data_IF_757241885042
#
_entry.id   IF_757241885042
#
_cell.length_a   1.000
_cell.length_b   1.000
_cell.length_c   1.000
_cell.angle_alpha   90.00
_cell.angle_beta   90.00
_cell.angle_gamma   90.00
#
_symmetry.space_group_name_H-M   'P 1'
#
loop_
_entity.id
_entity.type
_entity.pdbx_description
1 polymer ?
#
# COMPACT_ATOMS: atom_id res chain seq x y z
N UNK A 1 24.36 -56.45 -36.57
CA UNK A 1 24.50 -54.98 -36.83
C UNK A 1 22.70 -55.31 -36.45
N UNK A 2 22.09 -54.05 -35.89
CA UNK A 2 20.49 -53.65 -35.17
C UNK A 2 19.97 -54.75 -34.54
N UNK A 3 19.20 -54.15 -33.51
CA UNK A 3 18.97 -52.46 -32.99
C UNK A 3 17.91 -52.88 -31.55
N UNK A 4 18.39 -52.73 -30.44
CA UNK A 4 17.21 -52.40 -29.02
C UNK A 4 16.24 -51.72 -29.38
N UNK A 5 14.96 -52.52 -29.15
CA UNK A 5 13.61 -52.20 -28.40
C UNK A 5 13.64 -52.23 -27.36
N UNK A 6 13.27 -51.16 -26.48
CA UNK A 6 12.76 -50.54 -25.20
C UNK A 6 11.50 -50.93 -25.18
N UNK A 7 10.52 -51.40 -24.80
CA UNK A 7 9.33 -50.86 -24.56
C UNK A 7 8.74 -49.82 -23.56
N UNK A 8 8.69 -49.23 -23.85
CA UNK A 8 7.83 -48.06 -22.90
C UNK A 8 6.86 -47.15 -23.74
N UNK A 9 5.34 -47.52 -23.18
CA UNK A 9 4.45 -47.02 -23.54
C UNK A 9 3.16 -47.04 -21.99
N UNK A 10 3.26 -45.77 -21.62
CA UNK A 10 1.89 -45.18 -21.00
C UNK A 10 1.65 -43.67 -21.50
N UNK A 11 0.98 -43.18 -21.96
CA UNK A 11 0.36 -42.52 -21.43
C UNK A 11 -1.33 -42.38 -21.57
N UNK A 12 -2.24 -41.98 -20.66
CA UNK A 12 -3.73 -42.28 -20.83
C UNK A 12 -3.86 -40.69 -20.54
N UNK A 13 -4.24 -39.59 -21.13
CA UNK A 13 -4.90 -38.56 -21.39
C UNK A 13 -5.69 -38.32 -21.44
N UNK A 14 -6.80 -37.65 -20.16
CA UNK A 14 -8.57 -38.02 -20.05
C UNK A 14 -8.87 -36.77 -20.44
N UNK A 15 -10.05 -37.08 -21.34
CA UNK A 15 -10.59 -36.14 -22.72
C UNK A 15 -11.38 -34.91 -21.67
N UNK A 16 -11.34 -33.91 -22.73
CA UNK A 16 -11.50 -32.49 -22.44
C UNK A 16 -12.59 -32.04 -21.32
N UNK A 17 -13.06 -30.67 -20.69
CA UNK A 17 -13.99 -30.44 -20.25
C UNK A 17 -14.61 -29.00 -20.39
N UNK A 18 -15.50 -28.46 -20.99
CA UNK A 18 -15.27 -27.21 -22.05
C UNK A 18 -15.90 -26.22 -21.00
N UNK A 19 -15.55 -25.26 -20.51
CA UNK A 19 -16.38 -24.03 -20.12
C UNK A 19 -16.09 -22.83 -20.41
N UNK A 20 -16.79 -22.04 -21.49
CA UNK A 20 -17.20 -20.61 -21.91
C UNK A 20 -17.53 -19.95 -21.06
N UNK A 21 -17.40 -19.10 -19.80
CA UNK A 21 -18.66 -18.44 -19.40
C UNK A 21 -17.96 -16.80 -19.57
N UNK A 22 -18.23 -16.33 -20.50
CA UNK A 22 -18.39 -14.47 -20.45
C UNK A 22 -19.49 -14.72 -19.97
N UNK A 23 -19.37 -13.63 -18.79
CA UNK A 23 -20.50 -13.29 -18.26
C UNK A 23 -21.03 -11.83 -18.88
N UNK A 24 -21.46 -11.63 -19.77
CA UNK A 24 -21.61 -10.34 -20.15
C UNK A 24 -23.03 -9.63 -18.81
N UNK A 25 -22.22 -8.94 -18.42
CA UNK A 25 -22.95 -7.54 -17.64
C UNK A 25 -23.63 -6.45 -18.54
N UNK A 26 -24.89 -7.14 -19.08
CA UNK A 26 -25.56 -5.54 -19.37
C UNK A 26 -26.50 -4.79 -18.87
N UNK A 27 -26.09 -4.39 -18.21
CA UNK A 27 -26.62 -2.80 -17.23
C UNK A 27 -26.44 -1.58 -18.34
N UNK A 28 -27.90 -2.00 -18.96
CA UNK A 28 -28.91 -0.68 -19.51
C UNK A 28 -29.49 0.33 -18.17
N UNK A 29 -28.89 1.22 -17.66
CA UNK A 29 -29.81 2.17 -16.71
C UNK A 29 -28.71 3.40 -16.69
N UNK A 30 -28.88 4.44 -17.92
CA UNK A 30 -28.80 6.10 -17.64
C UNK A 30 -29.08 6.53 -16.75
N UNK A 31 -28.39 7.07 -15.43
CA UNK A 31 -28.94 7.59 -14.70
C UNK A 31 -27.59 8.08 -14.09
N UNK A 32 -27.17 9.43 -14.10
CA UNK A 32 -25.77 9.63 -13.91
C UNK A 32 -25.57 9.34 -12.01
N UNK A 33 -24.98 8.20 -11.88
CA UNK A 33 -24.29 7.65 -10.83
C UNK A 33 -23.34 8.59 -10.42
N UNK A 34 -22.89 9.50 -9.06
CA UNK A 34 -22.29 9.98 -8.65
C UNK A 34 -20.99 8.66 -8.37
N UNK A 35 -20.05 8.62 -8.80
CA UNK A 35 -19.09 7.50 -8.50
C UNK A 35 -17.52 8.07 -7.64
N UNK A 36 -18.08 7.71 -6.27
CA UNK A 36 -17.53 7.56 -5.11
C UNK A 36 -16.55 6.99 -5.53
N UNK A 37 -15.01 6.98 -5.54
CA UNK A 37 -14.19 6.25 -5.31
C UNK A 37 -13.25 6.21 -4.31
N UNK A 38 -13.93 4.90 -3.41
CA UNK A 38 -13.71 4.83 -1.95
C UNK A 38 -11.94 4.26 -2.11
N UNK A 39 -11.02 5.13 -1.62
CA UNK A 39 -9.88 4.39 -1.88
C UNK A 39 -9.27 3.77 -0.55
N UNK A 40 -9.67 2.64 0.07
CA UNK A 40 -9.39 2.35 1.11
C UNK A 40 -7.41 1.75 0.80
N UNK A 41 -6.62 1.82 1.53
CA UNK A 41 -5.68 2.15 1.32
C UNK A 41 -5.04 0.39 1.47
N UNK A 42 -5.86 -0.52 0.17
CA UNK A 42 -4.91 -1.69 0.42
C UNK A 42 -3.95 -1.83 0.00
N UNK A 43 -2.94 -1.66 0.35
CA UNK A 43 -1.39 -1.96 0.03
C UNK A 43 -1.43 -3.45 -0.73
N UNK A 44 -1.89 -3.23 -1.96
CA UNK A 44 -1.32 -4.97 -2.53
C UNK A 44 -0.09 -4.79 -3.15
N UNK A 45 0.15 -5.78 -2.04
CA UNK A 45 2.17 -6.13 -2.23
C UNK A 45 1.65 -7.22 -3.40
N UNK A 46 1.37 -6.73 -5.03
CA UNK A 46 2.36 -7.87 -5.88
C UNK A 46 3.65 -8.09 -5.67
N UNK A 47 4.09 -9.21 -4.70
CA UNK A 47 5.27 -9.57 -4.35
C UNK A 47 5.56 -10.40 -3.08
N UNK A 48 5.74 -12.05 -3.99
CA UNK A 48 5.60 -12.84 -2.65
C UNK A 48 6.78 -12.43 -1.66
N UNK A 49 7.58 -11.50 -1.38
CA UNK A 49 8.62 -11.42 -0.67
C UNK A 49 8.08 -10.83 0.72
N UNK A 50 7.10 -11.09 1.01
CA UNK A 50 6.91 -9.88 2.21
C UNK A 50 7.87 -9.90 3.04
N UNK A 51 8.60 -8.34 3.23
CA UNK A 51 9.63 -8.20 4.99
C UNK A 51 8.52 -8.39 5.68
N UNK A 52 9.37 -9.38 6.64
CA UNK A 52 8.68 -10.16 7.70
C UNK A 52 8.81 -9.21 8.99
N UNK A 53 10.08 -7.84 8.45
CA UNK A 53 10.71 -6.73 9.35
C UNK A 53 9.69 -5.83 9.43
N UNK A 54 9.02 -5.28 10.75
CA UNK A 54 9.00 -4.46 10.96
C UNK A 54 9.08 -2.94 10.42
N UNK A 55 8.47 -2.50 9.56
CA UNK A 55 8.90 -1.44 8.36
C UNK A 55 8.36 0.22 9.24
N UNK A 56 7.59 0.03 10.45
CA UNK A 56 7.08 1.17 10.62
C UNK A 56 7.91 2.10 11.31
N UNK A 57 7.68 3.87 11.82
CA UNK A 57 7.94 4.40 12.86
C UNK A 57 7.94 3.98 14.13
N UNK A 58 9.17 3.96 15.26
CA UNK A 58 9.54 3.23 16.83
C UNK A 58 9.38 3.69 17.47
N UNK A 59 8.15 4.81 17.01
CA UNK A 59 7.93 6.16 18.62
C UNK A 59 6.68 5.98 19.49
N UNK A 60 6.29 4.38 19.06
CA UNK A 60 4.75 4.73 19.85
C UNK A 60 3.31 4.36 19.07
N UNK A 61 2.54 4.80 19.27
CA UNK A 61 0.69 4.19 18.83
C UNK A 61 1.10 5.52 17.69
N UNK A 62 0.97 5.10 16.37
CA UNK A 62 0.79 5.86 15.03
C UNK A 62 -0.46 6.65 15.15
N UNK A 63 -0.53 7.76 15.15
CA UNK A 63 -2.32 8.38 15.49
C UNK A 63 -2.98 9.39 13.81
N UNK A 64 -1.35 9.78 12.66
CA UNK A 64 -2.08 9.98 11.81
C UNK A 64 -0.80 10.03 10.80
N UNK A 65 -0.91 10.11 9.59
CA UNK A 65 -0.21 9.74 8.46
C UNK A 65 -0.73 11.01 7.66
N UNK A 66 0.65 11.65 6.78
CA UNK A 66 0.20 12.65 6.05
C UNK A 66 1.22 12.54 4.46
N UNK A 67 0.95 12.21 3.76
CA UNK A 67 1.67 12.28 2.19
C UNK A 67 1.74 13.60 1.21
N UNK A 68 3.01 13.59 1.41
CA UNK A 68 3.29 15.11 -0.13
C UNK A 68 2.62 14.68 -0.80
N UNK A 69 1.73 16.18 -1.08
CA UNK A 69 0.95 15.87 -2.37
C UNK A 69 1.75 15.97 -3.77
N UNK A 70 2.76 16.54 -3.92
CA UNK A 70 3.73 16.74 -5.14
C UNK A 70 4.75 15.68 -5.33
N UNK A 71 5.02 14.85 -3.95
CA UNK A 71 5.96 13.50 -3.84
C UNK A 71 5.57 12.56 -3.17
N UNK A 72 4.75 11.43 -3.77
CA UNK A 72 4.14 10.44 -2.50
C UNK A 72 5.23 9.72 -2.32
N UNK A 73 6.68 9.69 -2.57
CA UNK A 73 7.12 8.64 -1.76
C UNK A 73 7.72 9.67 -0.26
N UNK A 74 7.29 10.96 -0.07
CA UNK A 74 7.51 11.27 1.41
C UNK A 74 6.37 11.56 1.88
N UNK A 75 6.43 10.93 3.34
CA UNK A 75 5.63 10.35 3.98
C UNK A 75 5.87 10.71 5.49
N UNK A 76 5.01 11.53 5.85
CA UNK A 76 5.17 12.08 7.65
C UNK A 76 3.71 10.85 8.13
N UNK A 77 4.61 10.95 9.05
CA UNK A 77 3.64 10.45 10.89
C UNK A 77 3.59 10.79 12.18
N UNK A 78 2.73 10.97 12.50
CA UNK A 78 2.57 10.74 13.48
C UNK A 78 2.51 10.17 14.64
N UNK A 79 3.18 10.14 16.41
CA UNK A 79 3.29 9.46 17.07
C UNK A 79 2.59 9.82 18.19
N UNK A 80 2.03 9.31 19.02
CA UNK A 80 1.90 9.35 20.61
C UNK A 80 3.41 9.38 21.36
N UNK A 81 3.77 10.35 22.44
CA UNK A 81 5.45 10.12 22.54
C UNK A 81 6.51 10.50 21.86
N UNK A 82 5.88 9.87 20.49
CA UNK A 82 7.01 9.95 19.43
C UNK A 82 7.40 11.10 18.95
N UNK A 83 6.67 11.98 18.62
CA UNK A 83 6.76 13.25 17.61
C UNK A 83 6.38 12.94 16.46
N UNK A 84 7.12 13.76 15.24
CA UNK A 84 6.76 13.24 13.93
C UNK A 84 7.88 12.85 13.35
N UNK A 85 7.59 11.51 12.98
CA UNK A 85 8.47 10.91 11.48
C UNK A 85 8.34 11.26 9.73
N UNK A 86 9.39 10.87 9.30
CA UNK A 86 9.35 11.31 8.21
C UNK A 86 10.20 10.28 6.93
N UNK A 87 9.65 9.93 6.15
CA UNK A 87 10.05 8.69 4.93
C UNK A 87 10.55 9.93 3.86
N UNK A 88 11.34 9.22 2.79
CA UNK A 88 11.61 9.42 1.73
C UNK A 88 11.49 8.32 0.87
N UNK A 89 11.29 7.14 1.50
CA UNK A 89 11.17 5.99 0.27
C UNK A 89 9.87 5.35 0.64
N UNK A 90 8.61 5.92 0.59
CA UNK A 90 7.66 5.66 0.76
C UNK A 90 7.26 4.65 1.76
N UNK A 91 8.13 4.71 3.03
CA UNK A 91 7.49 4.56 3.79
C UNK A 91 7.76 3.25 4.58
N UNK A 92 9.56 2.53 3.70
CA UNK A 92 10.36 1.59 3.55
C UNK A 92 11.11 1.78 5.09
N UNK A 93 11.34 3.45 5.29
CA UNK A 93 12.32 4.07 6.37
C UNK A 93 12.07 5.44 7.06
N UNK A 94 12.06 5.33 8.36
CA UNK A 94 11.96 6.81 9.16
C UNK A 94 12.83 7.12 9.64
N UNK A 95 12.43 8.41 9.76
CA UNK A 95 13.43 9.73 10.69
C UNK A 95 12.49 10.44 11.61
N UNK A 96 13.07 10.72 12.66
CA UNK A 96 12.37 11.63 13.52
C UNK A 96 12.73 13.11 12.93
N UNK A 97 11.57 13.86 12.84
CA UNK A 97 11.86 14.95 12.43
C UNK A 97 11.19 16.25 13.34
N UNK A 98 11.52 16.39 14.80
CA UNK A 98 10.87 16.62 16.15
C UNK A 98 11.52 18.25 16.41
N UNK A 99 12.14 18.87 15.36
CA UNK A 99 12.90 20.11 15.90
C UNK A 99 11.83 21.15 15.78
N UNK A 100 11.87 21.45 17.33
CA UNK A 100 10.66 22.76 17.77
C UNK A 100 9.29 22.08 17.94
N UNK A 101 9.30 21.23 18.21
CA UNK A 101 8.12 20.59 18.47
C UNK A 101 8.75 20.86 20.59
N UNK A 102 7.02 21.32 21.35
CA UNK A 102 7.53 21.55 22.84
C UNK A 102 6.58 19.95 22.97
N UNK A 103 5.74 19.31 22.19
CA UNK A 103 5.02 18.09 22.86
C UNK A 103 5.64 17.25 21.47
N UNK A 104 5.80 15.92 22.13
CA UNK A 104 5.80 15.09 20.77
C UNK A 104 4.14 14.09 20.76
N UNK A 105 3.25 14.80 21.61
CA UNK A 105 2.28 13.95 21.34
C UNK A 105 1.35 14.37 20.33
N UNK A 106 1.91 14.24 18.67
CA UNK A 106 1.01 14.64 17.92
C UNK A 106 -0.17 14.19 17.53
N UNK A 107 -1.37 14.84 17.28
CA UNK A 107 -2.54 13.45 16.72
C UNK A 107 -3.19 14.24 15.47
N UNK A 108 -2.55 15.11 14.38
CA UNK A 108 -2.94 15.10 13.32
C UNK A 108 -1.91 15.69 12.73
N UNK A 109 -1.70 15.92 11.63
CA UNK A 109 -0.80 16.25 10.45
C UNK A 109 -1.48 16.41 9.05
N UNK A 110 -1.05 17.86 7.97
CA UNK A 110 -1.20 17.45 7.05
C UNK A 110 -0.62 18.37 6.55
N UNK A 111 -0.28 17.71 4.95
CA UNK A 111 0.78 18.59 4.05
C UNK A 111 0.28 19.77 3.46
N UNK A 112 0.92 20.91 3.31
CA UNK A 112 0.25 22.35 2.94
C UNK A 112 -0.53 21.64 1.29
N UNK A 113 -1.18 21.85 0.81
CA UNK A 113 -2.06 21.30 -0.80
C UNK A 113 -0.94 21.81 -1.94
N UNK A 114 -0.49 23.00 -1.52
CA UNK A 114 0.21 23.87 -2.99
C UNK A 114 1.74 23.62 -2.38
N UNK A 115 1.96 23.62 -1.24
CA UNK A 115 3.20 23.92 -0.98
C UNK A 115 4.13 22.95 0.40
N UNK A 116 4.62 21.96 -0.36
CA UNK A 116 5.35 20.67 0.59
C UNK A 116 6.19 20.98 1.51
N UNK A 117 6.97 22.70 1.61
CA UNK A 117 7.92 22.86 2.27
C UNK A 117 7.06 23.15 3.90
N UNK A 118 5.61 22.83 3.72
CA UNK A 118 4.77 23.21 4.74
C UNK A 118 4.05 21.87 5.55
N UNK A 119 3.98 21.88 6.77
CA UNK A 119 3.42 20.85 7.71
C UNK A 119 2.94 21.15 8.98
N UNK A 120 1.45 20.94 8.61
CA UNK A 120 0.47 21.42 10.02
C UNK A 120 0.80 20.34 10.66
N UNK A 121 1.22 20.38 12.28
CA UNK A 121 0.67 19.41 13.26
C UNK A 121 -0.16 19.95 14.66
N UNK A 122 -0.98 18.92 14.84
CA UNK A 122 -1.84 19.12 15.64
C UNK A 122 -1.18 18.13 17.24
N UNK A 123 -0.99 19.40 18.42
CA UNK A 123 -0.65 18.86 19.05
C UNK A 123 -1.17 19.19 20.62
N UNK A 124 -0.93 18.31 21.89
CA UNK A 124 -1.75 18.74 22.79
C UNK A 124 -0.82 18.87 23.98
N UNK A 125 -0.91 19.31 25.21
CA UNK A 125 0.07 19.43 26.05
C UNK A 125 -0.61 18.53 27.79
#
# INVERSE_FOLDING_TARGET
MSKRRFLFMLPIFLLGFFIPGKSTVTSTTQGAELAYHVYIPLVIYDSPQVATAWIGPGGGVITDLATDPNNSQIVYAAAWGGGIYKSVDSGQSWQRTNYGLDSLNINALEVAPKNSLILYAGAYR
#
